data_IF_227292416783
#
_entry.id   IF_227292416783
#
_cell.length_a   1.000
_cell.length_b   1.000
_cell.length_c   1.000
_cell.angle_alpha   90.00
_cell.angle_beta   90.00
_cell.angle_gamma   90.00
#
_symmetry.space_group_name_H-M   'P 1'
#
loop_
_entity.id
_entity.type
_entity.pdbx_description
1 polymer ?
#
# COMPACT_ATOMS: atom_id res chain seq x y z
N UNK A 1 34.71 -22.69 -16.32
CA UNK A 1 34.55 -22.07 -15.81
C UNK A 1 32.82 -22.01 -16.21
N UNK A 2 31.93 -21.92 -15.01
CA UNK A 2 30.87 -21.82 -14.62
C UNK A 2 30.24 -20.65 -15.21
N UNK A 3 29.06 -20.62 -16.30
CA UNK A 3 28.94 -19.23 -17.08
C UNK A 3 27.22 -19.09 -15.75
N UNK A 4 27.84 -18.00 -15.58
CA UNK A 4 27.12 -16.63 -15.18
C UNK A 4 25.84 -16.50 -15.64
N UNK A 5 24.84 -16.17 -15.25
CA UNK A 5 23.53 -15.62 -16.28
C UNK A 5 22.63 -13.99 -15.35
N UNK A 6 22.76 -12.76 -16.29
CA UNK A 6 21.80 -12.00 -16.29
C UNK A 6 20.79 -12.63 -16.74
N UNK A 7 19.37 -12.97 -16.49
CA UNK A 7 18.36 -13.52 -17.11
C UNK A 7 17.26 -12.04 -16.98
N UNK A 8 17.16 -11.61 -18.43
CA UNK A 8 16.46 -10.58 -18.60
C UNK A 8 14.68 -11.10 -19.55
N UNK A 9 13.48 -11.23 -18.79
CA UNK A 9 12.21 -11.78 -18.56
C UNK A 9 11.59 -10.88 -19.34
N UNK A 10 10.54 -11.34 -20.14
CA UNK A 10 9.56 -10.80 -21.09
C UNK A 10 7.81 -11.85 -21.46
N UNK A 11 7.00 -11.39 -20.50
CA UNK A 11 5.90 -12.26 -21.36
C UNK A 11 5.25 -11.82 -22.27
N UNK A 12 5.55 -10.75 -23.22
CA UNK A 12 5.19 -10.57 -24.36
C UNK A 12 6.40 -9.89 -25.43
N UNK A 13 6.04 -9.68 -26.58
CA UNK A 13 6.90 -8.91 -27.49
C UNK A 13 7.08 -8.14 -28.09
N UNK A 14 7.34 -7.20 -26.56
CA UNK A 14 7.94 -5.59 -26.09
C UNK A 14 8.92 -5.77 -25.20
N UNK A 15 9.71 -5.27 -25.38
CA UNK A 15 11.14 -4.92 -24.63
C UNK A 15 11.15 -3.44 -24.85
N UNK A 16 11.33 -2.79 -23.55
CA UNK A 16 11.65 -1.41 -23.80
C UNK A 16 12.94 -1.26 -23.59
N UNK A 17 14.07 0.03 -24.35
CA UNK A 17 15.22 -0.19 -24.78
C UNK A 17 16.17 0.14 -23.47
N UNK A 18 15.11 0.97 -22.61
CA UNK A 18 16.19 1.60 -21.47
C UNK A 18 15.92 0.05 -20.33
N UNK A 19 15.09 -0.97 -20.60
CA UNK A 19 15.09 -2.09 -19.20
C UNK A 19 16.40 -2.70 -20.23
N UNK A 20 16.46 -3.39 -21.67
CA UNK A 20 17.23 -3.95 -21.96
C UNK A 20 18.80 -2.92 -22.05
N UNK A 21 19.23 -1.88 -21.75
CA UNK A 21 20.29 -0.97 -21.63
C UNK A 21 20.50 -1.77 -19.55
N UNK A 22 19.71 -1.47 -18.97
CA UNK A 22 20.09 -1.85 -17.76
C UNK A 22 20.09 -3.30 -17.52
N UNK A 23 19.46 -4.23 -18.24
CA UNK A 23 20.15 -5.67 -18.11
C UNK A 23 21.75 -5.51 -18.85
N UNK A 24 21.93 -5.15 -19.73
CA UNK A 24 23.31 -4.70 -20.73
C UNK A 24 24.16 -4.35 -19.21
N UNK A 25 24.17 -3.14 -19.22
CA UNK A 25 25.15 -2.91 -18.08
C UNK A 25 25.26 -3.85 -16.95
N UNK A 26 24.22 -4.57 -16.41
CA UNK A 26 24.52 -5.00 -15.12
C UNK A 26 24.99 -6.68 -15.74
N UNK A 27 24.92 -7.36 -16.72
CA UNK A 27 25.77 -8.16 -17.38
C UNK A 27 27.17 -8.19 -17.93
N UNK A 28 27.12 -6.82 -18.17
CA UNK A 28 28.75 -6.39 -18.45
C UNK A 28 29.64 -5.85 -17.23
N UNK A 29 28.86 -5.53 -16.38
CA UNK A 29 29.45 -5.41 -14.70
C UNK A 29 30.24 -6.77 -14.33
N UNK A 30 29.09 -7.52 -14.11
CA UNK A 30 29.34 -9.25 -13.72
C UNK A 30 30.14 -9.89 -14.51
N UNK A 31 30.43 -9.66 -15.76
CA UNK A 31 30.92 -10.09 -16.79
C UNK A 31 30.35 -11.94 -16.94
N UNK A 32 28.86 -11.38 -16.69
CA UNK A 32 27.97 -12.66 -17.25
C UNK A 32 27.22 -11.92 -18.62
N UNK A 33 26.56 -13.70 -18.98
CA UNK A 33 25.70 -13.77 -19.88
C UNK A 33 24.54 -13.33 -19.75
N UNK A 34 24.42 -12.12 -20.55
CA UNK A 34 22.71 -11.84 -20.87
C UNK A 34 21.61 -12.96 -21.25
N UNK A 35 20.83 -13.29 -20.65
CA UNK A 35 20.09 -14.21 -21.04
C UNK A 35 18.32 -13.29 -21.36
N UNK A 36 18.29 -13.28 -22.78
CA UNK A 36 16.89 -12.64 -23.03
C UNK A 36 15.88 -14.16 -22.92
N UNK A 37 15.18 -14.44 -21.91
CA UNK A 37 14.01 -14.97 -21.93
C UNK A 37 12.75 -14.15 -22.13
N UNK A 38 11.86 -15.05 -23.17
CA UNK A 38 11.06 -14.52 -23.78
C UNK A 38 9.54 -15.60 -23.11
N UNK A 39 8.64 -15.40 -22.47
CA UNK A 39 7.88 -16.36 -22.03
C UNK A 39 6.38 -16.50 -22.55
N UNK A 40 5.89 -17.09 -23.20
CA UNK A 40 4.38 -17.40 -23.83
C UNK A 40 3.75 -17.70 -22.73
N UNK A 41 3.14 -16.68 -21.98
CA UNK A 41 2.29 -17.61 -20.86
C UNK A 41 0.78 -18.60 -21.05
N UNK A 42 0.42 -19.34 -20.31
CA UNK A 42 -0.60 -19.69 -20.72
C UNK A 42 -1.26 -18.70 -19.84
N UNK A 43 -2.94 -18.44 -20.72
CA UNK A 43 -3.87 -17.94 -20.09
C UNK A 43 -4.73 -19.28 -19.30
N UNK A 44 -5.50 -18.56 -18.21
CA UNK A 44 -6.19 -19.60 -17.99
C UNK A 44 -7.54 -19.53 -18.48
N UNK A 45 -8.18 -20.73 -18.43
CA UNK A 45 -8.49 -22.30 -17.79
C UNK A 45 -9.28 -22.83 -18.67
N UNK A 46 -8.46 -23.68 -19.86
CA UNK A 46 -9.04 -24.57 -20.88
C UNK A 46 -8.09 -25.12 -21.75
N UNK A 47 -7.87 -26.21 -21.94
CA UNK A 47 -6.76 -26.60 -22.78
C UNK A 47 -6.64 -26.46 -23.98
N UNK A 48 -7.74 -25.85 -24.54
CA UNK A 48 -7.35 -24.99 -25.91
C UNK A 48 -6.34 -23.72 -25.50
N UNK A 49 -6.72 -22.80 -24.21
CA UNK A 49 -5.86 -21.56 -24.46
C UNK A 49 -4.10 -22.56 -24.38
N UNK A 50 -3.52 -23.29 -23.56
CA UNK A 50 -2.63 -24.26 -23.69
C UNK A 50 -2.06 -24.59 -25.46
N UNK A 51 -3.14 -25.24 -25.92
CA UNK A 51 -2.67 -25.39 -27.62
C UNK A 51 -3.04 -24.00 -28.17
N UNK A 52 -2.91 -22.54 -28.17
CA UNK A 52 -3.17 -21.85 -28.82
C UNK A 52 -1.88 -20.76 -28.24
N UNK A 53 -1.56 -21.18 -27.26
CA UNK A 53 0.20 -20.59 -26.78
C UNK A 53 0.99 -21.71 -27.21
N UNK A 54 0.89 -22.95 -27.38
CA UNK A 54 2.27 -23.62 -28.08
C UNK A 54 1.99 -23.59 -29.60
N UNK A 55 1.06 -23.21 -30.26
CA UNK A 55 0.56 -22.61 -32.02
C UNK A 55 1.32 -21.52 -32.12
N UNK A 56 1.31 -20.57 -30.91
CA UNK A 56 2.08 -19.17 -31.08
C UNK A 56 3.26 -18.86 -30.89
N UNK A 57 3.69 -20.05 -30.07
CA UNK A 57 5.29 -20.35 -30.09
C UNK A 57 5.26 -20.83 -31.70
N UNK A 58 4.95 -21.79 -31.70
CA UNK A 58 5.77 -22.80 -33.49
C UNK A 58 5.13 -21.44 -34.25
N UNK A 59 4.53 -20.93 -34.33
CA UNK A 59 4.15 -19.31 -35.60
C UNK A 59 5.31 -19.05 -36.09
N UNK A 60 6.48 -19.03 -35.20
CA UNK A 60 7.72 -18.16 -35.67
C UNK A 60 7.85 -16.73 -34.99
N UNK A 61 6.82 -16.44 -34.95
CA UNK A 61 6.62 -14.62 -34.69
C UNK A 61 7.52 -14.18 -33.35
N UNK A 62 7.08 -14.78 -32.17
CA UNK A 62 7.96 -14.32 -31.25
C UNK A 62 8.93 -14.83 -31.02
N UNK A 63 9.50 -15.77 -31.87
CA UNK A 63 10.93 -16.25 -32.50
C UNK A 63 11.89 -15.51 -33.08
N UNK A 64 11.18 -14.50 -34.52
CA UNK A 64 11.48 -14.04 -35.15
C UNK A 64 11.74 -12.47 -33.92
N UNK A 65 10.87 -12.16 -33.40
CA UNK A 65 11.04 -11.04 -32.23
C UNK A 65 12.43 -11.23 -31.40
N UNK A 66 12.39 -12.22 -30.89
CA UNK A 66 13.30 -12.59 -29.85
C UNK A 66 14.59 -12.31 -30.40
N UNK A 67 15.10 -12.83 -31.85
CA UNK A 67 15.79 -13.13 -32.13
C UNK A 67 16.42 -11.49 -33.08
N UNK A 68 15.38 -10.31 -33.17
CA UNK A 68 15.80 -9.14 -33.01
C UNK A 68 16.53 -8.59 -31.68
N UNK A 69 16.38 -9.01 -30.38
CA UNK A 69 16.70 -9.09 -29.53
C UNK A 69 18.30 -8.96 -29.45
N UNK A 70 19.08 -7.33 -29.13
CA UNK A 70 20.82 -7.57 -28.74
C UNK A 70 21.06 -6.64 -27.82
N UNK A 71 21.94 -6.69 -26.89
CA UNK A 71 22.50 -6.38 -26.43
C UNK A 71 22.73 -4.85 -26.25
N UNK A 72 22.44 -3.89 -25.64
CA UNK A 72 22.88 -2.81 -26.58
C UNK A 72 24.29 -2.11 -25.88
N UNK A 73 24.96 -3.19 -25.81
CA UNK A 73 26.92 -3.53 -25.99
C UNK A 73 27.53 -4.52 -26.51
N UNK A 74 28.31 -4.72 -27.73
CA UNK A 74 28.35 -5.67 -29.00
C UNK A 74 29.16 -6.30 -28.18
N UNK A 75 29.85 -6.08 -26.78
CA UNK A 75 31.42 -7.02 -25.96
C UNK A 75 30.57 -7.98 -24.80
N UNK A 76 29.04 -7.56 -24.94
CA UNK A 76 28.37 -8.32 -24.06
C UNK A 76 27.88 -9.82 -24.68
N UNK A 77 28.18 -11.11 -24.06
CA UNK A 77 27.85 -12.46 -24.69
C UNK A 77 26.26 -12.24 -24.15
N UNK A 78 25.55 -12.88 -25.15
CA UNK A 78 24.22 -13.30 -25.09
C UNK A 78 23.48 -14.30 -25.43
N UNK A 79 22.72 -14.75 -25.41
CA UNK A 79 21.78 -15.98 -25.77
C UNK A 79 19.83 -15.80 -25.47
N UNK A 80 19.25 -16.21 -26.30
CA UNK A 80 18.05 -16.12 -26.42
C UNK A 80 17.18 -17.66 -26.03
N UNK A 81 16.34 -17.39 -25.16
CA UNK A 81 15.30 -18.17 -25.01
C UNK A 81 14.18 -18.11 -24.99
N UNK A 82 12.91 -18.89 -25.58
CA UNK A 82 11.48 -19.08 -25.78
C UNK A 82 11.14 -20.17 -25.02
N UNK A 83 10.35 -19.76 -24.08
CA UNK A 83 9.37 -20.97 -23.49
C UNK A 83 7.87 -20.08 -23.80
N UNK A 84 7.04 -21.60 -23.34
CA UNK A 84 5.64 -21.77 -22.93
C UNK A 84 5.07 -22.11 -22.02
N UNK A 85 4.62 -21.58 -21.07
CA UNK A 85 3.71 -22.01 -19.77
C UNK A 85 3.70 -21.06 -18.35
N UNK A 86 3.64 -21.82 -17.57
CA UNK A 86 3.22 -20.75 -16.56
C UNK A 86 4.97 -19.93 -16.33
N UNK A 87 4.94 -18.46 -16.45
CA UNK A 87 6.06 -17.82 -16.29
C UNK A 87 6.81 -17.95 -15.08
N UNK A 88 6.47 -18.26 -13.83
CA UNK A 88 6.57 -17.86 -12.66
C UNK A 88 7.88 -19.49 -12.41
N UNK A 89 6.94 -19.99 -12.76
CA UNK A 89 7.09 -21.75 -12.66
C UNK A 89 8.84 -21.70 -13.53
N UNK A 90 8.64 -21.37 -15.22
CA UNK A 90 9.59 -21.23 -15.98
C UNK A 90 10.82 -20.35 -15.15
N UNK A 91 10.92 -19.18 -14.70
CA UNK A 91 12.11 -18.61 -14.21
C UNK A 91 12.28 -19.19 -12.93
N UNK A 92 11.54 -19.75 -11.96
CA UNK A 92 12.16 -20.65 -10.72
C UNK A 92 13.39 -21.64 -11.18
N UNK A 93 12.60 -22.49 -12.43
CA UNK A 93 13.35 -23.89 -12.99
C UNK A 93 14.67 -23.41 -13.70
N UNK A 94 14.48 -21.97 -14.09
CA UNK A 94 16.09 -21.98 -14.50
C UNK A 94 16.98 -21.14 -13.59
N UNK A 95 16.29 -20.49 -12.32
CA UNK A 95 17.22 -19.98 -11.60
C UNK A 95 17.78 -21.42 -10.36
N UNK A 96 16.71 -22.44 -10.89
CA UNK A 96 17.28 -23.24 -9.84
C UNK A 96 18.45 -24.23 -10.52
N UNK A 97 18.52 -24.48 -11.82
CA UNK A 97 19.13 -25.03 -12.78
C UNK A 97 20.69 -24.57 -13.13
N UNK A 98 21.02 -23.06 -13.59
CA UNK A 98 21.82 -22.10 -13.67
C UNK A 98 22.15 -21.23 -12.51
N UNK A 99 23.68 -20.80 -12.48
CA UNK A 99 24.35 -19.95 -12.00
C UNK A 99 23.50 -18.64 -12.33
N UNK A 100 22.52 -17.69 -11.52
CA UNK A 100 21.93 -16.85 -11.86
C UNK A 100 22.37 -15.95 -10.66
N UNK A 101 22.84 -14.94 -11.23
CA UNK A 101 23.51 -13.45 -10.66
C UNK A 101 22.18 -12.76 -10.24
N UNK A 102 20.96 -12.39 -10.96
CA UNK A 102 19.70 -11.45 -11.24
C UNK A 102 18.65 -11.79 -11.91
N UNK A 103 17.76 -11.72 -11.58
CA UNK A 103 16.33 -11.56 -12.87
C UNK A 103 16.58 -10.04 -13.26
N UNK A 104 16.33 -9.71 -14.31
CA UNK A 104 15.44 -8.36 -14.92
C UNK A 104 14.09 -8.73 -15.42
N UNK A 105 13.36 -8.23 -14.65
CA UNK A 105 11.79 -8.41 -15.48
C UNK A 105 11.31 -6.96 -15.85
N UNK A 106 10.64 -7.23 -16.96
CA UNK A 106 9.76 -6.43 -17.49
C UNK A 106 8.30 -6.19 -17.03
N UNK A 107 8.03 -4.88 -16.47
CA UNK A 107 6.49 -4.73 -16.36
C UNK A 107 6.13 -3.99 -16.92
N UNK A 108 5.25 -4.54 -17.94
CA UNK A 108 4.19 -3.80 -18.77
C UNK A 108 3.57 -2.28 -18.23
N UNK A 109 3.53 -1.95 -19.40
CA UNK A 109 2.43 -0.30 -18.82
C UNK A 109 1.38 -1.08 -18.85
N UNK A 110 0.29 -0.81 -17.51
CA UNK A 110 -0.86 -1.31 -16.97
C UNK A 110 -1.70 -0.35 -18.08
N UNK A 111 -2.40 -0.86 -18.73
CA UNK A 111 -3.65 -0.90 -19.54
C UNK A 111 -4.54 -0.29 -18.62
N UNK A 112 -5.45 0.31 -18.78
CA UNK A 112 -6.31 1.35 -18.63
C UNK A 112 -7.97 0.54 -17.57
N UNK A 113 -7.48 -0.97 -17.98
CA UNK A 113 -8.92 -1.86 -17.61
C UNK A 113 -8.34 -2.59 -16.42
N UNK A 114 -9.09 -2.34 -15.42
CA UNK A 114 -9.48 -2.40 -13.94
C UNK A 114 -8.36 -2.08 -12.87
N UNK A 115 -8.16 -1.61 -11.99
CA UNK A 115 -7.28 -1.53 -11.12
C UNK A 115 -7.06 -2.75 -9.91
N UNK A 116 -8.45 -3.78 -9.76
CA UNK A 116 -8.11 -4.51 -8.68
C UNK A 116 -8.30 -5.92 -8.71
N UNK A 117 -7.52 -6.69 -9.70
CA UNK A 117 -7.39 -7.90 -10.14
C UNK A 117 -6.12 -7.68 -10.44
N UNK A 118 -4.95 -8.75 -9.98
CA UNK A 118 -3.76 -9.40 -11.05
C UNK A 118 -2.64 -8.71 -9.67
N UNK A 119 -1.68 -9.16 -8.66
CA UNK A 119 -0.58 -8.73 -8.25
C UNK A 119 0.02 -9.17 -9.81
N UNK A 120 1.11 -8.45 -10.02
CA UNK A 120 1.97 -7.85 -11.36
C UNK A 120 2.97 -9.43 -11.35
N UNK A 121 3.13 -10.05 -12.95
CA UNK A 121 4.08 -10.65 -13.01
C UNK A 121 5.49 -10.78 -11.59
N UNK A 122 5.93 -9.19 -12.81
CA UNK A 122 7.38 -8.88 -11.95
C UNK A 122 7.23 -8.79 -10.28
N UNK A 123 6.27 -8.45 -9.75
CA UNK A 123 6.30 -8.49 -8.25
C UNK A 123 5.93 -9.82 -7.98
N UNK A 124 5.37 -10.97 -8.22
CA UNK A 124 5.27 -12.21 -7.90
C UNK A 124 7.02 -12.80 -8.06
N UNK A 125 7.38 -12.52 -9.18
CA UNK A 125 9.14 -12.83 -9.14
C UNK A 125 10.11 -12.34 -7.95
N UNK A 126 9.62 -11.00 -7.35
CA UNK A 126 10.69 -10.82 -6.63
C UNK A 126 10.11 -11.71 -5.20
N UNK A 127 9.37 -12.14 -4.67
CA UNK A 127 8.85 -12.80 -3.71
C UNK A 127 9.28 -14.12 -3.69
N UNK A 128 9.30 -14.66 -4.70
CA UNK A 128 9.48 -16.33 -5.18
C UNK A 128 11.33 -16.62 -5.57
N UNK A 129 11.85 -15.78 -5.88
CA UNK A 129 13.51 -16.37 -6.60
C UNK A 129 14.75 -15.90 -5.45
N UNK A 130 15.12 -16.82 -5.43
CA UNK A 130 16.62 -16.87 -4.62
C UNK A 130 17.51 -15.84 -4.85
N UNK A 131 17.36 -15.49 -6.35
CA UNK A 131 18.25 -14.55 -6.45
C UNK A 131 17.74 -13.27 -6.72
N UNK A 132 18.41 -11.84 -6.25
CA UNK A 132 18.12 -10.47 -6.85
C UNK A 132 17.14 -10.23 -8.18
N UNK A 133 15.95 -9.91 -8.25
CA UNK A 133 15.09 -9.54 -8.92
C UNK A 133 15.23 -8.35 -9.07
N UNK A 134 15.39 -7.42 -10.22
CA UNK A 134 15.32 -6.15 -10.87
C UNK A 134 14.40 -5.90 -11.39
N UNK A 135 13.24 -4.93 -11.06
CA UNK A 135 11.86 -4.51 -11.75
C UNK A 135 12.37 -3.28 -12.29
N UNK A 136 11.92 -3.22 -13.99
CA UNK A 136 12.21 -2.34 -15.24
C UNK A 136 11.22 -2.52 -16.07
N UNK A 137 10.98 -1.04 -15.98
CA UNK A 137 9.81 -0.47 -17.14
C UNK A 137 9.53 0.75 -17.21
N UNK A 138 8.48 1.68 -17.83
CA UNK A 138 8.52 2.74 -18.10
C UNK A 138 8.26 3.42 -17.06
N UNK A 139 7.66 2.80 -15.89
CA UNK A 139 7.76 3.35 -14.46
C UNK A 139 8.72 3.74 -13.14
N UNK A 140 9.62 2.67 -13.58
CA UNK A 140 10.82 1.99 -12.69
C UNK A 140 12.19 3.33 -12.79
N UNK A 141 12.08 3.69 -14.21
CA UNK A 141 13.34 4.32 -14.40
C UNK A 141 13.44 5.79 -14.09
N UNK A 142 11.97 6.65 -13.43
CA UNK A 142 12.02 7.89 -13.11
C UNK A 142 11.73 7.75 -11.41
N UNK A 143 12.55 7.69 -10.46
CA UNK A 143 11.98 8.67 -9.23
C UNK A 143 12.62 10.02 -10.13
N UNK A 144 11.38 10.91 -11.06
CA UNK A 144 11.85 12.06 -10.95
C UNK A 144 10.45 12.02 -11.52
N UNK A 145 9.30 12.95 -10.66
CA UNK A 145 7.72 12.53 -11.37
C UNK A 145 7.89 13.37 -12.35
N UNK A 146 7.35 12.88 -13.58
CA UNK A 146 6.71 13.70 -14.69
C UNK A 146 6.03 15.03 -14.42
N UNK A 147 6.12 15.93 -14.57
CA UNK A 147 5.26 17.38 -14.14
C UNK A 147 3.78 16.93 -14.66
N UNK A 148 2.88 16.86 -13.30
CA UNK A 148 1.45 16.59 -13.29
C UNK A 148 0.86 16.86 -15.09
N UNK A 149 -0.10 16.12 -15.73
CA UNK A 149 -0.45 16.59 -16.33
C UNK A 149 -0.88 18.44 -16.88
N UNK A 150 -0.56 19.41 -17.74
CA UNK A 150 -1.32 20.91 -17.85
C UNK A 150 -2.37 20.68 -16.55
N UNK A 151 -2.16 21.14 -15.40
CA UNK A 151 -3.83 21.59 -14.93
C UNK A 151 -5.11 22.13 -15.66
N UNK A 152 -6.01 21.66 -15.56
CA UNK A 152 -6.48 22.03 -16.62
C UNK A 152 -6.72 23.34 -16.40
N UNK A 153 -7.13 24.34 -17.90
CA UNK A 153 -6.93 25.45 -18.18
C UNK A 153 -8.26 25.77 -17.48
N UNK A 154 -8.40 26.76 -16.39
CA UNK A 154 -9.93 27.04 -15.92
C UNK A 154 -10.57 25.68 -15.16
N UNK A 155 -10.90 25.54 -14.46
CA UNK A 155 -11.68 25.45 -13.40
C UNK A 155 -13.15 26.67 -13.29
N UNK A 156 -14.19 25.62 -13.73
CA UNK A 156 -15.31 26.31 -13.70
C UNK A 156 -15.83 26.11 -12.21
N UNK A 157 -16.74 26.98 -11.10
CA UNK A 157 -17.19 26.34 -10.05
C UNK A 157 -18.29 25.03 -10.24
N UNK A 158 -18.71 24.59 -11.34
CA UNK A 158 -19.34 23.14 -11.29
C UNK A 158 -18.09 22.24 -11.78
N UNK A 159 -16.76 22.40 -12.31
CA UNK A 159 -16.07 21.46 -12.91
C UNK A 159 -15.11 21.11 -11.25
N UNK A 160 -14.79 22.38 -9.80
CA UNK A 160 -14.02 22.15 -8.94
C UNK A 160 -15.00 21.60 -8.32
N UNK A 161 -16.30 21.41 -7.97
CA UNK A 161 -17.21 20.88 -7.22
C UNK A 161 -16.86 19.20 -7.47
N UNK A 162 -17.36 19.45 -8.60
CA UNK A 162 -17.36 17.51 -9.05
C UNK A 162 -16.13 17.04 -9.04
N UNK A 163 -14.74 17.88 -9.44
CA UNK A 163 -13.27 17.26 -9.00
C UNK A 163 -13.13 16.51 -7.52
N UNK A 164 -13.56 17.88 -6.72
CA UNK A 164 -13.19 17.88 -5.34
C UNK A 164 -14.22 16.29 -4.51
N UNK A 165 -15.57 16.05 -4.97
CA UNK A 165 -16.38 15.33 -4.64
C UNK A 165 -15.50 14.34 -5.12
N UNK A 166 -15.83 14.21 -6.31
CA UNK A 166 -15.00 12.81 -7.00
C UNK A 166 -13.77 12.01 -6.28
N UNK A 167 -13.01 12.90 -6.10
CA UNK A 167 -11.72 12.75 -5.24
C UNK A 167 -12.12 11.74 -4.13
N UNK A 168 -12.53 12.85 -3.28
CA UNK A 168 -12.97 12.36 -1.44
C UNK A 168 -13.63 11.40 -1.90
N UNK A 169 -15.07 11.02 -2.75
CA UNK A 169 -15.84 9.94 -2.76
C UNK A 169 -14.34 8.70 -3.03
N UNK A 170 -13.75 8.73 -3.82
CA UNK A 170 -13.10 7.93 -4.35
C UNK A 170 -11.83 7.14 -3.27
N UNK A 171 -10.98 8.49 -2.67
CA UNK A 171 -10.57 8.35 -1.45
C UNK A 171 -10.90 7.39 -0.77
N UNK A 172 -12.30 8.14 0.37
CA UNK A 172 -13.40 7.21 1.31
C UNK A 172 -13.27 5.52 0.77
N UNK A 173 -14.16 5.50 -0.33
CA UNK A 173 -13.86 3.79 -0.89
C UNK A 173 -12.57 2.88 -0.83
N UNK A 174 -11.51 3.89 -1.12
CA UNK A 174 -10.13 2.91 -0.52
C UNK A 174 -9.96 2.85 0.20
N UNK A 175 -9.61 3.87 1.21
CA UNK A 175 -9.42 3.64 2.86
C UNK A 175 -10.16 2.90 3.34
N UNK A 176 -11.64 3.02 3.35
CA UNK A 176 -12.54 1.81 3.86
C UNK A 176 -12.39 0.65 3.11
N UNK A 177 -12.11 0.54 2.15
CA UNK A 177 -12.16 -0.89 1.55
C UNK A 177 -10.89 -1.34 1.76
N UNK A 178 -10.05 -0.65 2.51
CA UNK A 178 -8.25 -1.03 2.82
C UNK A 178 -8.71 -1.63 4.85
N UNK A 179 -9.18 -0.74 5.06
CA UNK A 179 -9.70 -1.33 6.66
C UNK A 179 -10.44 -2.19 6.70
N UNK A 180 -11.62 -2.11 6.29
CA UNK A 180 -12.41 -3.61 6.04
C UNK A 180 -11.89 -4.89 5.71
N UNK A 181 -10.60 -5.39 4.43
CA UNK A 181 -10.22 -6.04 4.29
C UNK A 181 -8.80 -6.37 5.81
N UNK A 182 -8.26 -5.55 5.82
CA UNK A 182 -7.23 -5.85 7.28
C UNK A 182 -8.94 -6.54 8.30
N UNK A 183 -9.53 -5.87 9.23
CA UNK A 183 -10.40 -6.30 9.80
C UNK A 183 -10.83 -7.68 9.48
N UNK A 184 -11.22 -7.99 8.46
CA UNK A 184 -11.50 -9.39 7.83
C UNK A 184 -10.67 -10.43 7.59
N UNK A 185 -9.57 -10.05 7.49
CA UNK A 185 -8.42 -11.26 7.22
C UNK A 185 -8.06 -11.33 8.73
N UNK A 186 -7.62 -10.48 9.92
CA UNK A 186 -7.67 -10.80 11.11
C UNK A 186 -8.94 -11.22 11.69
N UNK A 187 -9.93 -11.10 11.07
CA UNK A 187 -11.42 -12.38 11.56
C UNK A 187 -10.44 -13.52 10.95
N UNK A 188 -10.40 -13.39 9.85
CA UNK A 188 -10.23 -15.30 9.36
C UNK A 188 -9.17 -16.01 10.61
N UNK A 189 -8.10 -15.12 10.62
CA UNK A 189 -7.19 -15.79 11.11
C UNK A 189 -7.49 -16.27 12.50
N UNK A 190 -8.30 -15.27 13.63
CA UNK A 190 -9.29 -15.35 14.46
C UNK A 190 -9.43 -16.71 14.84
N UNK A 191 -10.36 -16.58 13.77
CA UNK A 191 -11.76 -18.21 13.31
C UNK A 191 -10.75 -18.91 12.72
N UNK A 192 -9.68 -19.56 12.79
CA UNK A 192 -8.87 -20.56 12.38
C UNK A 192 -8.43 -21.41 13.79
N UNK A 193 -8.58 -22.47 13.49
CA UNK A 193 -8.78 -24.03 14.12
C UNK A 193 -7.58 -24.09 14.87
N UNK A 194 -6.43 -23.67 14.80
CA UNK A 194 -5.13 -23.65 15.75
C UNK A 194 -5.75 -22.63 16.61
N UNK A 195 -5.72 -21.42 16.34
CA UNK A 195 -6.10 -19.87 17.35
C UNK A 195 -7.29 -20.55 18.37
N UNK A 196 -8.70 -20.87 17.56
CA UNK A 196 -9.70 -21.62 18.29
C UNK A 196 -9.17 -22.41 19.57
N UNK A 197 -9.15 -23.66 19.25
CA UNK A 197 -8.37 -24.85 19.74
C UNK A 197 -6.63 -24.03 20.86
N UNK A 198 -6.37 -23.39 20.70
CA UNK A 198 -5.68 -22.61 21.83
C UNK A 198 -6.08 -21.83 22.54
N UNK A 199 -7.58 -20.78 22.35
CA UNK A 199 -8.14 -19.88 23.34
C UNK A 199 -9.23 -21.09 24.16
N UNK A 200 -9.69 -22.42 23.46
CA UNK A 200 -10.38 -23.57 24.02
C UNK A 200 -9.54 -23.52 25.41
N UNK A 201 -8.33 -24.17 25.20
CA UNK A 201 -7.54 -24.95 25.72
C UNK A 201 -7.46 -24.82 27.24
N UNK A 202 -7.18 -23.01 27.01
CA UNK A 202 -6.91 -22.18 28.32
C UNK A 202 -8.31 -21.97 29.02
N UNK A 203 -9.46 -21.93 28.88
CA UNK A 203 -10.67 -22.18 29.79
C UNK A 203 -10.84 -23.49 30.23
N UNK A 204 -9.63 -24.39 30.44
CA UNK A 204 -10.64 -26.34 30.40
C UNK A 204 -9.75 -27.08 31.66
N UNK A 205 -8.28 -25.95 31.87
CA UNK A 205 -7.45 -27.31 32.84
C UNK A 205 -6.54 -26.64 33.34
N UNK A 206 -6.49 -25.23 32.86
CA UNK A 206 -5.43 -24.47 34.06
C UNK A 206 -3.82 -24.80 33.98
N UNK A 207 -3.44 -25.43 32.98
CA UNK A 207 -2.42 -25.67 32.25
C UNK A 207 -2.30 -25.39 30.55
N UNK A 208 -1.72 -24.82 30.27
CA UNK A 208 -1.31 -24.37 29.02
C UNK A 208 -0.42 -25.26 28.27
N UNK A 209 -0.70 -26.70 27.30
CA UNK A 209 0.22 -27.46 26.80
C UNK A 209 1.21 -27.01 26.28
N UNK A 210 2.31 -26.99 26.38
CA UNK A 210 3.65 -26.38 25.56
C UNK A 210 3.83 -26.50 24.19
N UNK A 211 2.89 -27.82 24.05
CA UNK A 211 2.87 -28.20 22.25
C UNK A 211 1.67 -27.11 21.61
N UNK A 212 0.45 -26.67 22.20
CA UNK A 212 -0.58 -25.93 21.84
C UNK A 212 0.42 -24.95 21.54
N UNK A 213 1.39 -24.31 22.39
CA UNK A 213 1.66 -22.98 22.45
C UNK A 213 2.35 -22.98 21.28
N UNK A 214 3.43 -23.84 21.03
CA UNK A 214 4.31 -23.88 20.30
C UNK A 214 3.51 -23.99 18.63
N UNK A 215 2.48 -24.64 18.53
CA UNK A 215 1.31 -25.00 17.43
C UNK A 215 1.13 -23.95 17.32
N UNK A 216 0.81 -22.42 18.35
CA UNK A 216 -0.52 -21.13 17.92
C UNK A 216 0.77 -20.17 17.09
N UNK A 217 1.92 -20.41 18.11
CA UNK A 217 2.80 -19.64 18.34
C UNK A 217 3.38 -19.57 15.96
N UNK A 218 3.61 -20.46 15.58
CA UNK A 218 4.10 -20.94 14.55
C UNK A 218 3.35 -20.56 12.75
N UNK A 219 1.72 -20.83 13.60
CA UNK A 219 0.73 -20.27 12.65
C UNK A 219 0.20 -19.16 12.66
N UNK A 220 0.27 -18.04 14.27
CA UNK A 220 0.31 -17.23 14.33
C UNK A 220 1.40 -16.42 13.61
N UNK A 221 2.50 -16.94 13.52
CA UNK A 221 4.13 -16.35 12.40
C UNK A 221 4.03 -16.00 11.02
N UNK A 222 3.35 -17.40 10.67
CA UNK A 222 2.73 -17.58 9.42
C UNK A 222 2.13 -16.80 8.92
N UNK A 223 0.94 -16.11 9.86
CA UNK A 223 0.19 -14.99 9.51
C UNK A 223 0.30 -13.80 9.69
N UNK A 224 1.30 -13.33 10.18
CA UNK A 224 2.05 -11.87 10.23
C UNK A 224 2.43 -11.93 8.66
N UNK A 225 3.28 -12.85 8.98
CA UNK A 225 4.26 -12.75 7.37
C UNK A 225 3.40 -13.01 5.96
N UNK A 226 2.19 -13.61 6.25
CA UNK A 226 1.61 -13.47 4.92
C UNK A 226 0.87 -12.22 5.07
N UNK A 227 0.49 -11.65 6.01
CA UNK A 227 -0.81 -10.44 5.88
C UNK A 227 0.39 -9.20 5.82
N UNK A 228 1.37 -9.74 6.21
CA UNK A 228 2.88 -7.96 6.13
C UNK A 228 2.55 -7.50 7.12
N UNK A 229 2.20 -8.09 8.40
CA UNK A 229 1.78 -7.47 9.78
C UNK A 229 3.50 -7.15 10.45
N UNK A 230 3.76 -6.39 11.26
CA UNK A 230 4.48 -5.71 11.74
C UNK A 230 4.95 -6.83 13.30
N UNK A 231 3.72 -7.14 13.56
CA UNK A 231 4.07 -8.22 15.11
C UNK A 231 1.96 -8.49 15.02
N UNK A 232 2.17 -9.37 16.23
CA UNK A 232 0.45 -10.44 16.82
C UNK A 232 0.86 -10.10 18.19
N UNK A 233 -0.61 -9.94 18.84
CA UNK A 233 -0.95 -10.86 20.15
C UNK A 233 -2.14 -11.02 20.04
N UNK A 234 -2.45 -12.17 20.65
CA UNK A 234 -3.15 -12.90 20.96
C UNK A 234 -3.59 -12.92 23.03
N UNK A 235 -5.05 -12.61 23.40
CA UNK A 235 -5.04 -12.38 24.91
C UNK A 235 -6.19 -13.23 24.94
N UNK A 236 -6.22 -14.48 25.93
CA UNK A 236 -7.19 -15.07 26.34
C UNK A 236 -7.32 -14.94 27.84
N UNK A 237 -7.99 -14.88 28.20
CA UNK A 237 -7.96 -14.32 29.70
C UNK A 237 -7.27 -13.50 30.37
N UNK A 238 -6.65 -13.89 31.55
CA UNK A 238 -5.35 -13.78 31.53
C UNK A 238 -3.54 -13.80 30.95
N UNK A 239 -3.76 -14.53 30.01
CA UNK A 239 -2.77 -15.30 29.42
C UNK A 239 -3.00 -14.19 27.88
N UNK A 240 -1.51 -14.13 27.86
CA UNK A 240 -1.02 -13.05 26.32
C UNK A 240 0.22 -13.65 25.65
N UNK A 241 -0.16 -14.14 24.34
CA UNK A 241 0.80 -14.77 23.48
C UNK A 241 1.05 -13.78 22.26
N UNK A 242 2.60 -13.81 21.84
CA UNK A 242 2.59 -12.14 21.04
C UNK A 242 4.29 -12.68 20.18
N UNK A 243 4.23 -12.06 19.33
CA UNK A 243 5.56 -11.53 18.54
C UNK A 243 6.22 -9.96 18.18
N UNK A 244 7.31 -9.36 18.09
CA UNK A 244 7.22 -8.32 17.61
C UNK A 244 6.27 -7.25 17.66
N UNK A 245 5.00 -7.38 18.44
CA UNK A 245 4.00 -6.15 18.30
C UNK A 245 4.29 -5.30 19.48
N UNK A 246 4.44 -3.87 18.83
CA UNK A 246 4.81 -2.85 20.07
C UNK A 246 3.47 -2.25 20.40
N UNK A 247 2.96 -2.32 21.29
CA UNK A 247 1.37 -1.87 21.89
C UNK A 247 1.70 -0.45 21.71
N UNK A 248 0.91 0.14 21.50
CA UNK A 248 0.70 1.40 21.04
C UNK A 248 0.46 2.48 22.50
N UNK A 249 0.48 3.90 22.60
CA UNK A 249 0.14 4.35 23.42
C UNK A 249 -1.50 4.61 23.95
N UNK A 250 -1.71 4.06 25.75
CA UNK A 250 -2.96 4.12 25.77
C UNK A 250 -3.42 5.82 25.59
N UNK A 251 -4.83 6.05 24.78
CA UNK A 251 -5.28 6.91 24.56
C UNK A 251 -6.91 6.59 24.38
N UNK A 252 -7.59 7.66 23.85
CA UNK A 252 -9.04 7.20 23.42
C UNK A 252 -9.26 7.00 22.07
N UNK A 253 -8.36 6.54 20.66
CA UNK A 253 -8.01 6.39 19.56
C UNK A 253 -7.73 4.82 19.52
N UNK A 254 -7.31 4.21 20.48
CA UNK A 254 -6.86 3.04 20.71
C UNK A 254 -8.23 2.02 21.73
N UNK A 255 -8.36 3.35 22.86
CA UNK A 255 -9.95 3.09 23.44
C UNK A 255 -11.15 2.42 22.37
N UNK A 256 -11.52 3.27 21.32
CA UNK A 256 -12.35 3.32 20.64
C UNK A 256 -12.08 2.57 19.87
N UNK A 257 -10.68 2.11 19.14
CA UNK A 257 -10.57 0.94 18.25
C UNK A 257 -11.26 -0.66 19.10
N UNK A 258 -10.65 -0.78 19.93
CA UNK A 258 -11.23 -1.96 21.07
C UNK A 258 -12.97 -2.02 21.19
N UNK A 259 -13.08 -1.04 21.56
CA UNK A 259 -14.65 -0.76 21.89
C UNK A 259 -15.45 -1.45 20.33
N UNK A 260 -14.97 -0.91 19.14
CA UNK A 260 -15.60 -1.39 17.82
C UNK A 260 -15.21 -3.02 17.48
N UNK A 261 -14.02 -3.52 18.18
CA UNK A 261 -13.67 -4.83 18.16
C UNK A 261 -14.41 -5.52 18.40
N UNK A 262 -14.60 -5.41 20.27
CA UNK A 262 -15.70 -5.76 20.79
C UNK A 262 -17.02 -5.94 20.46
N UNK A 263 -18.04 -4.30 20.33
CA UNK A 263 -19.00 -4.28 19.35
C UNK A 263 -19.31 -5.10 17.88
N UNK A 264 -18.63 -5.20 16.94
CA UNK A 264 -18.47 -5.93 15.57
C UNK A 264 -17.99 -7.08 15.63
N UNK A 265 -16.88 -7.85 16.36
CA UNK A 265 -16.32 -9.11 16.64
C UNK A 265 -14.82 -8.60 15.71
N UNK A 266 -14.90 -7.80 14.85
CA UNK A 266 -13.40 -7.28 14.72
C UNK A 266 -13.31 -6.00 13.73
N UNK A 267 -12.48 -5.10 13.90
CA UNK A 267 -11.78 -3.98 13.00
C UNK A 267 -10.45 -3.76 12.84
N UNK A 268 -10.52 -2.44 12.60
CA UNK A 268 -8.94 -1.59 12.15
C UNK A 268 -9.01 -0.28 12.74
N UNK A 269 -8.53 -0.15 13.34
CA UNK A 269 -7.82 1.63 14.50
C UNK A 269 -7.87 2.61 13.37
N UNK A 270 -7.49 3.73 13.53
CA UNK A 270 -6.63 4.84 13.11
C UNK A 270 -5.67 4.18 13.26
N UNK A 271 -4.70 5.52 12.82
CA UNK A 271 -3.24 5.77 13.37
C UNK A 271 -3.18 5.81 14.45
N UNK A 272 -2.15 5.16 14.77
CA UNK A 272 -1.78 5.16 16.98
C UNK A 272 -0.27 5.28 16.99
N UNK A 273 -0.23 5.89 17.80
CA UNK A 273 1.63 6.05 18.26
C UNK A 273 1.88 5.11 18.71
N UNK A 274 3.16 4.74 18.50
CA UNK A 274 3.91 3.86 19.11
C UNK A 274 5.29 4.76 20.06
N UNK A 275 5.82 5.33 19.45
CA UNK A 275 6.59 6.65 19.73
C UNK A 275 6.68 7.78 19.30
N UNK A 276 6.30 8.96 19.77
CA UNK A 276 6.30 9.93 19.54
C UNK A 276 7.67 10.71 19.01
N UNK A 277 8.70 9.95 19.62
CA UNK A 277 9.93 10.88 19.10
C UNK A 277 10.60 10.05 17.85
N UNK A 278 9.97 9.28 17.18
CA UNK A 278 10.60 8.15 16.04
C UNK A 278 9.31 8.37 14.83
N UNK A 279 8.39 9.44 14.84
CA UNK A 279 7.46 9.40 14.16
C UNK A 279 6.41 8.20 13.77
N UNK A 280 7.03 6.47 14.64
CA UNK A 280 6.20 6.06 14.36
C UNK A 280 4.74 5.53 14.58
N UNK A 281 4.16 5.83 13.41
CA UNK A 281 2.89 5.13 13.39
C UNK A 281 2.18 3.56 13.24
N UNK A 282 1.59 3.05 13.43
CA UNK A 282 0.88 1.90 13.34
C UNK A 282 -0.53 1.79 13.46
N UNK A 283 -0.81 0.98 12.44
CA UNK A 283 -2.11 0.34 12.52
C UNK A 283 -2.64 -0.58 13.17
N UNK A 284 -3.75 -0.79 14.07
CA UNK A 284 -4.07 -2.46 14.42
C UNK A 284 -5.25 -2.76 14.17
N UNK A 285 -5.05 -4.68 13.41
CA UNK A 285 -6.21 -4.97 13.17
C UNK A 285 -6.56 -5.95 14.25
N UNK A 286 -8.13 -6.11 14.53
CA UNK A 286 -8.50 -6.40 16.01
C UNK A 286 -9.19 -7.45 15.58
N UNK A 287 -9.82 -8.79 15.93
CA UNK A 287 -10.96 -9.82 15.72
C UNK A 287 -10.85 -10.56 17.35
N UNK A 288 -12.04 -10.27 17.93
CA UNK A 288 -12.82 -11.76 18.58
C UNK A 288 -12.50 -12.83 18.53
N UNK A 289 -11.89 -13.60 19.63
CA UNK A 289 -11.63 -15.11 19.41
C UNK A 289 -12.50 -16.16 20.22
N UNK A 290 -13.58 -16.99 19.88
CA UNK A 290 -14.42 -17.79 20.77
C UNK A 290 -15.13 -17.00 21.25
N UNK A 291 -15.98 -17.85 21.98
CA UNK A 291 -17.21 -17.63 22.92
C UNK A 291 -17.17 -16.60 24.24
N UNK A 292 -15.31 -17.10 24.66
CA UNK A 292 -14.84 -16.42 26.06
C UNK A 292 -14.25 -15.46 26.23
N UNK A 293 -14.01 -14.51 25.29
CA UNK A 293 -13.52 -13.22 25.07
C UNK A 293 -12.13 -13.03 24.67
N UNK A 294 -11.31 -13.79 23.98
CA UNK A 294 -10.23 -13.93 23.42
C UNK A 294 -10.39 -12.43 22.38
N UNK A 295 -9.00 -12.39 22.21
CA UNK A 295 -8.33 -11.12 21.15
C UNK A 295 -7.22 -11.08 21.07
N UNK A 296 -7.27 -11.15 19.60
CA UNK A 296 -6.32 -11.53 18.76
C UNK A 296 -6.19 -10.18 18.12
N UNK A 297 -4.90 -9.03 17.67
CA UNK A 297 -4.48 -7.95 17.28
C UNK A 297 -3.31 -8.26 16.33
N UNK A 298 -3.40 -7.79 15.58
CA UNK A 298 -2.01 -7.99 14.62
C UNK A 298 -2.04 -6.37 14.34
N UNK A 299 -0.60 -5.98 14.20
CA UNK A 299 0.00 -4.27 13.49
C UNK A 299 0.54 -4.43 12.41
N UNK A 300 0.16 -2.83 11.67
CA UNK A 300 0.65 -2.60 10.40
C UNK A 300 1.40 -1.52 10.30
N UNK A 301 2.47 -1.46 9.57
CA UNK A 301 2.83 -0.14 8.92
C UNK A 301 1.73 0.75 8.79
N UNK A 302 1.69 2.20 9.48
CA UNK A 302 0.67 2.92 8.67
C UNK A 302 1.48 3.95 7.57
N UNK A 303 2.11 3.99 7.58
CA UNK A 303 3.07 4.59 5.85
C UNK A 303 2.77 3.87 5.04
N UNK A 304 2.72 2.36 4.84
CA UNK A 304 2.86 1.62 3.61
C UNK A 304 1.60 1.66 3.00
N UNK A 305 0.49 1.72 3.87
CA UNK A 305 -0.44 1.51 2.93
C UNK A 305 -2.20 2.85 3.68
N UNK A 306 -2.32 2.74 4.85
CA UNK A 306 -3.45 4.52 5.10
C UNK A 306 -2.80 5.56 4.79
N UNK A 307 -1.64 5.91 5.11
CA UNK A 307 -0.94 7.34 4.67
C UNK A 307 -0.72 7.41 3.07
N UNK A 308 -0.04 6.02 2.95
CA UNK A 308 0.27 6.68 0.59
C UNK A 308 -1.16 6.40 0.40
N UNK A 309 -2.45 6.05 0.90
CA UNK A 309 -4.23 6.34 -0.04
C UNK A 309 -4.16 7.42 -0.27
N UNK A 310 -3.98 8.66 1.17
CA UNK A 310 -4.63 9.67 1.01
C UNK A 310 -3.60 10.53 0.80
N UNK A 311 -1.92 10.17 0.93
CA UNK A 311 -1.18 11.01 0.81
C UNK A 311 -0.81 11.12 -1.14
N UNK A 312 -1.43 10.79 -1.85
CA UNK A 312 -1.67 10.82 -3.52
C UNK A 312 -1.83 12.49 -3.96
N UNK A 313 -0.90 12.80 -4.75
CA UNK A 313 -1.02 14.17 -5.53
C UNK A 313 -2.41 14.38 -6.01
N UNK A 314 -2.73 15.48 -6.20
CA UNK A 314 -3.99 15.51 -7.26
C UNK A 314 -3.34 16.38 -8.30
N UNK A 315 -4.42 16.99 -9.00
CA UNK A 315 -4.02 17.61 -10.24
C UNK A 315 -3.61 19.01 -10.31
N UNK A 316 -3.25 19.75 -9.32
CA UNK A 316 -3.19 20.94 -9.03
C UNK A 316 -1.75 20.70 -8.00
N UNK A 317 -1.05 22.22 -7.53
CA UNK A 317 0.39 21.79 -6.66
C UNK A 317 -0.45 22.35 -5.27
N UNK A 318 -1.52 22.98 -5.30
CA UNK A 318 -2.20 23.23 -4.00
C UNK A 318 -3.10 22.02 -3.62
N UNK A 319 -3.10 21.38 -4.42
CA UNK A 319 -4.63 20.20 -4.58
C UNK A 319 -3.72 19.30 -2.87
N UNK A 320 -4.45 19.20 -1.66
CA UNK A 320 -4.32 17.73 -0.73
C UNK A 320 -6.10 17.24 -0.86
N UNK A 321 -5.64 16.18 0.05
CA UNK A 321 -6.08 15.05 0.27
C UNK A 321 -5.86 14.80 1.90
N UNK A 322 -6.72 15.22 2.58
CA UNK A 322 -5.91 14.17 4.11
C UNK A 322 -7.35 13.90 5.04
N UNK A 323 -7.45 13.25 6.14
CA UNK A 323 -7.80 12.56 7.05
C UNK A 323 -7.58 13.30 8.58
N UNK A 324 -8.84 13.41 9.37
CA UNK A 324 -8.89 13.49 10.48
C UNK A 324 -9.91 12.90 11.51
N UNK A 325 -9.53 13.00 12.45
CA UNK A 325 -10.59 12.25 13.60
C UNK A 325 -11.83 12.88 14.20
N UNK A 326 -12.33 12.87 15.41
CA UNK A 326 -13.77 13.74 15.82
C UNK A 326 -12.98 14.37 16.60
N UNK A 327 -11.80 14.72 16.74
CA UNK A 327 -11.23 15.91 17.85
C UNK A 327 -10.98 17.51 16.82
N UNK A 328 -10.60 16.75 15.30
CA UNK A 328 -10.33 17.07 13.97
C UNK A 328 -8.49 17.23 14.21
N UNK A 329 -8.14 16.02 14.94
CA UNK A 329 -6.60 15.69 14.79
C UNK A 329 -6.06 14.70 13.57
N UNK A 330 -5.29 15.67 12.47
CA UNK A 330 -4.75 14.99 11.15
C UNK A 330 -4.19 13.87 11.61
N UNK A 331 -4.97 12.74 10.57
CA UNK A 331 -4.17 11.49 10.53
C UNK A 331 -3.58 11.40 9.49
N UNK A 332 -3.22 12.25 8.60
CA UNK A 332 -2.28 12.00 7.25
C UNK A 332 -1.66 13.16 7.39
N UNK A 333 -0.26 12.72 6.60
CA UNK A 333 0.97 13.74 5.71
C UNK A 333 0.16 15.00 5.11
N UNK A 334 0.46 16.52 5.58
CA UNK A 334 0.52 17.36 4.70
C UNK A 334 1.16 17.72 3.80
N UNK A 335 0.64 18.45 2.42
CA UNK A 335 1.49 18.26 1.61
C UNK A 335 2.41 19.58 1.91
N UNK A 336 2.11 20.82 2.89
CA UNK A 336 2.47 21.98 2.77
C UNK A 336 3.26 22.04 4.45
N UNK A 337 4.37 21.20 4.70
CA UNK A 337 5.17 20.75 6.16
C UNK A 337 5.70 22.10 5.85
N UNK A 338 6.49 22.37 4.76
CA UNK A 338 7.36 24.04 5.18
C UNK A 338 6.21 24.86 5.73
N UNK A 339 5.43 25.18 5.30
CA UNK A 339 4.52 26.52 5.87
C UNK A 339 4.20 25.96 7.24
N UNK A 340 3.93 25.21 7.65
CA UNK A 340 3.46 24.37 8.75
C UNK A 340 4.61 24.74 9.96
N UNK A 341 5.89 24.19 9.27
CA UNK A 341 7.33 24.83 10.24
C UNK A 341 7.06 26.50 10.04
N UNK A 342 6.70 26.95 9.68
CA UNK A 342 7.27 28.83 9.11
C UNK A 342 6.11 29.08 10.11
N UNK A 343 4.53 28.67 10.32
CA UNK A 343 4.10 28.80 11.19
C UNK A 343 4.31 28.20 12.50
N UNK A 344 5.10 27.83 12.81
CA UNK A 344 5.12 27.22 14.20
C UNK A 344 4.17 26.31 14.49
N UNK A 345 3.42 25.52 13.57
CA UNK A 345 2.41 24.55 13.62
C UNK A 345 3.14 22.88 13.83
N UNK A 346 4.42 22.86 13.67
CA UNK A 346 4.85 21.62 13.93
C UNK A 346 6.33 22.00 14.26
N UNK A 347 6.78 20.87 14.94
CA UNK A 347 8.04 20.83 15.63
C UNK A 347 9.34 21.17 14.51
N UNK A 348 10.63 21.82 14.53
CA UNK A 348 11.42 21.50 13.86
C UNK A 348 11.95 19.83 13.51
N UNK A 349 11.82 19.18 14.36
CA UNK A 349 11.91 17.98 14.67
C UNK A 349 10.95 17.14 14.20
N UNK A 350 11.10 16.63 13.17
CA UNK A 350 9.67 15.95 12.64
C UNK A 350 8.74 16.72 12.05
N UNK A 351 8.94 16.32 10.12
CA UNK A 351 7.97 16.69 9.29
C UNK A 351 6.65 16.04 8.99
N UNK A 352 6.26 14.87 10.08
CA UNK A 352 4.91 14.15 9.92
C UNK A 352 4.35 14.87 10.78
N UNK A 353 2.51 14.91 10.11
CA UNK A 353 1.29 16.39 10.68
C UNK A 353 0.63 15.07 11.18
N UNK A 354 0.47 13.63 10.76
CA UNK A 354 -0.50 12.70 11.59
C UNK A 354 -0.49 13.00 13.31
N UNK A 355 -0.96 12.72 13.92
CA UNK A 355 -1.51 13.00 15.36
C UNK A 355 -0.68 14.35 15.90
N UNK A 356 -0.56 15.05 15.00
CA UNK A 356 0.44 16.66 15.55
C UNK A 356 -0.37 17.87 14.77
N UNK A 357 -1.30 17.49 14.38
CA UNK A 357 -1.66 19.01 13.68
C UNK A 357 -3.05 18.82 13.67
N UNK A 358 -3.94 20.04 14.71
CA UNK A 358 -5.42 20.10 14.48
C UNK A 358 -5.57 20.93 13.57
N UNK A 359 -6.67 20.18 12.60
CA UNK A 359 -7.50 20.85 11.55
C UNK A 359 -8.37 21.86 12.17
N UNK A 360 -7.60 23.16 12.52
CA UNK A 360 -8.60 24.36 12.84
C UNK A 360 -8.50 25.71 12.44
N UNK A 361 -8.81 26.60 12.32
CA UNK A 361 -8.53 27.83 11.49
C UNK A 361 -7.73 28.41 12.15
N UNK A 362 -6.70 29.44 11.87
CA UNK A 362 -5.66 30.08 12.42
C UNK A 362 -6.96 31.15 13.10
N UNK A 363 -6.47 31.89 14.38
CA UNK A 363 -6.96 33.15 15.02
C UNK A 363 -6.30 33.98 15.77
N UNK A 364 -6.22 34.83 16.34
CA UNK A 364 -5.84 35.54 17.70
C UNK A 364 -5.48 34.77 18.92
N UNK A 365 -6.41 34.03 19.18
CA UNK A 365 -6.13 33.23 20.29
C UNK A 365 -5.37 32.07 20.58
N UNK A 366 -5.10 31.48 21.64
CA UNK A 366 -4.14 30.47 21.71
C UNK A 366 -4.10 29.61 20.83
N UNK A 367 -3.32 28.27 20.50
CA UNK A 367 -3.74 27.42 19.19
C UNK A 367 -4.95 26.17 19.63
N UNK A 368 -4.39 26.03 21.08
CA UNK A 368 -5.17 25.18 22.12
C UNK A 368 -6.74 25.31 21.37
N UNK A 369 -6.98 26.40 21.34
CA UNK A 369 -8.68 27.38 21.28
C UNK A 369 -8.80 27.66 19.92
N UNK A 370 -8.46 27.65 18.83
CA UNK A 370 -8.53 27.77 17.45
C UNK A 370 -9.94 26.85 16.87
N UNK A 371 -11.09 27.44 16.70
CA UNK A 371 -12.18 26.65 16.32
C UNK A 371 -11.77 25.86 15.27
N UNK A 372 -12.62 24.45 14.96
CA UNK A 372 -12.26 23.79 13.54
C UNK A 372 -12.61 24.75 12.65
N UNK A 373 -11.92 24.22 11.29
CA UNK A 373 -11.99 24.81 10.29
C UNK A 373 -13.41 24.10 9.95
N UNK A 374 -14.07 25.61 8.51
CA UNK A 374 -15.75 25.29 8.46
C UNK A 374 -15.55 23.53 8.41
N UNK A 375 -15.16 22.92 7.26
CA UNK A 375 -15.38 21.87 6.80
C UNK A 375 -15.28 20.70 7.93
N UNK A 376 -13.86 20.96 8.91
CA UNK A 376 -14.13 19.92 9.93
C UNK A 376 -15.32 20.07 10.93
N UNK A 377 -15.58 20.94 11.21
CA UNK A 377 -16.63 21.14 12.15
C UNK A 377 -17.82 20.64 11.74
N UNK A 378 -18.53 20.35 9.97
CA UNK A 378 -19.02 20.18 9.59
C UNK A 378 -19.01 18.92 9.22
N UNK A 379 -17.86 18.01 9.08
CA UNK A 379 -18.01 16.78 8.75
C UNK A 379 -17.95 15.82 10.51
N UNK A 380 -17.08 16.54 11.35
CA UNK A 380 -17.24 16.03 12.87
C UNK A 380 -19.01 15.82 13.29
N UNK A 381 -19.82 16.45 12.38
CA UNK A 381 -21.31 17.03 13.00
C UNK A 381 -21.63 16.00 12.06
N UNK A 382 -21.41 14.74 11.13
CA UNK A 382 -21.73 13.66 10.27
C UNK A 382 -22.43 14.58 8.83
N UNK A 383 -22.28 15.84 8.79
CA UNK A 383 -22.69 16.31 7.51
C UNK A 383 -21.90 16.33 6.35
N UNK A 384 -21.57 15.10 5.56
CA UNK A 384 -20.92 15.18 4.30
C UNK A 384 -21.22 16.43 3.62
N UNK A 385 -20.26 17.14 2.80
CA UNK A 385 -20.38 18.50 1.91
C UNK A 385 -19.26 18.99 0.68
N UNK A 386 -19.55 20.01 0.44
CA UNK A 386 -18.53 20.85 -0.15
C UNK A 386 -18.80 22.27 -0.12
N UNK A 387 -17.55 23.34 -0.32
CA UNK A 387 -17.66 24.56 -0.22
C UNK A 387 -16.89 25.36 -1.42
N UNK A 388 -17.63 26.12 -2.64
CA UNK A 388 -16.75 26.30 -3.76
C UNK A 388 -16.67 28.02 -3.60
N UNK A 389 -17.30 28.18 -2.52
CA UNK A 389 -17.46 29.75 -1.95
C UNK A 389 -15.88 29.96 -1.56
N UNK A 390 -15.34 29.10 -0.66
CA UNK A 390 -14.56 29.10 -0.33
C UNK A 390 -14.60 29.19 1.62
N UNK A 391 -13.33 28.99 2.30
CA UNK A 391 -13.38 28.71 3.72
C UNK A 391 -11.53 29.28 3.89
N UNK A 392 -11.57 29.34 5.14
CA UNK A 392 -9.75 29.38 5.48
C UNK A 392 -9.51 27.80 6.24
N UNK A 393 -8.36 27.00 5.18
CA UNK A 393 -8.21 25.69 5.82
C UNK A 393 -7.35 26.36 7.34
N UNK A 394 -6.59 24.72 7.78
CA UNK A 394 -5.69 25.19 8.88
C UNK A 394 -4.56 25.71 8.60
N UNK A 395 -3.98 26.19 7.06
CA UNK A 395 -2.75 27.40 7.36
C UNK A 395 -3.33 28.86 7.22
N UNK A 396 -4.73 29.26 7.16
CA UNK A 396 -5.26 29.78 7.43
C UNK A 396 -5.25 30.33 5.55
N UNK A 397 -5.17 29.79 5.01
CA UNK A 397 -4.98 30.01 3.59
C UNK A 397 -6.71 30.13 2.91
N UNK A 398 -7.35 30.63 1.92
CA UNK A 398 -8.43 30.41 1.02
C UNK A 398 -8.46 29.51 0.26
N UNK A 399 -9.10 28.62 0.49
CA UNK A 399 -9.25 26.78 0.30
C UNK A 399 -10.63 26.82 -0.19
N UNK A 400 -11.06 25.99 -1.37
CA UNK A 400 -12.50 25.62 -1.74
C UNK A 400 -12.19 23.78 -0.96
N UNK A 401 -13.46 23.11 -0.81
CA UNK A 401 -13.23 22.09 -0.35
C UNK A 401 -14.74 20.91 -0.71
N UNK A 402 -14.33 19.54 -0.42
CA UNK A 402 -15.15 18.71 -0.24
C UNK A 402 -14.95 17.74 0.70
N UNK A 403 -16.18 16.96 1.67
CA UNK A 403 -15.56 16.16 2.47
C UNK A 403 -16.30 15.66 2.85
N UNK A 404 -16.16 14.23 3.55
CA UNK A 404 -17.23 13.07 3.64
C UNK A 404 -16.66 12.76 5.19
N UNK A 405 -17.74 11.86 6.31
CA UNK A 405 -17.23 11.45 7.17
C UNK A 405 -17.93 10.19 6.98
N UNK A 406 -16.80 9.54 7.66
CA UNK A 406 -16.75 7.54 7.64
C UNK A 406 -17.43 7.22 9.49
N UNK A 407 -18.52 7.11 9.67
CA UNK A 407 -19.17 7.05 10.49
C UNK A 407 -18.47 5.75 11.19
N UNK A 408 -18.43 4.58 10.55
CA UNK A 408 -18.40 3.51 11.02
C UNK A 408 -16.42 3.39 11.63
N UNK A 409 -15.59 4.17 11.51
CA UNK A 409 -14.33 4.46 11.76
C UNK A 409 -13.96 5.73 12.90
N UNK A 410 -15.26 6.77 12.70
CA UNK A 410 -14.57 7.87 13.45
C UNK A 410 -13.84 8.93 12.79
N UNK A 411 -13.90 8.75 11.33
CA UNK A 411 -12.87 9.95 11.15
C UNK A 411 -13.53 10.49 9.64
N UNK A 412 -12.84 11.66 9.59
CA UNK A 412 -13.31 12.48 8.02
C UNK A 412 -12.23 12.31 7.21
N UNK A 413 -12.57 12.20 5.73
CA UNK A 413 -11.64 12.84 4.53
C UNK A 413 -11.99 14.04 3.77
N UNK A 414 -11.26 14.92 3.46
CA UNK A 414 -11.10 15.95 3.00
C UNK A 414 -10.45 15.85 1.46
N UNK A 415 -10.66 16.37 0.72
CA UNK A 415 -10.07 17.21 -0.37
C UNK A 415 -9.85 18.70 -0.64
N UNK A 416 -9.28 19.17 -0.73
CA UNK A 416 -8.66 21.06 -0.69
C UNK A 416 -7.84 21.42 -1.40
N UNK A 417 -8.53 22.38 -2.41
CA UNK A 417 -7.59 23.36 -3.73
C UNK A 417 -7.42 25.27 -3.24
N UNK A 418 -6.63 25.46 -3.54
CA UNK A 418 -6.49 26.98 -3.24
C UNK A 418 -7.69 27.81 -3.92
N UNK A 419 -8.27 28.42 -3.32
CA UNK A 419 -9.31 29.05 -4.12
C UNK A 419 -9.17 29.93 -5.12
N UNK A 420 -7.55 30.61 -5.11
CA UNK A 420 -7.02 31.13 -6.19
C UNK A 420 -6.48 30.29 -7.36
N UNK A 421 -6.28 29.02 -7.06
CA UNK A 421 -5.86 27.66 -8.08
C UNK A 421 -7.34 26.92 -8.49
N UNK A 422 -8.14 27.27 -7.62
CA UNK A 422 -9.80 26.99 -8.01
C UNK A 422 -10.38 27.94 -9.37
N UNK A 423 -9.29 29.25 -9.53
CA UNK A 423 -10.40 29.90 -10.34
C UNK A 423 -9.17 30.77 -10.91
N UNK A 424 -8.06 30.37 -11.24
CA UNK A 424 -7.17 31.01 -12.28
C UNK A 424 -6.97 30.72 -13.45
#
# INVERSE_FOLDING_TARGET
MTEHFVVLVTTSPSLHPSTRELATRLACRGNAVLLFLHIVPFSGSDGEAMLYSAVGVMSGTHEAWLGRQVPSRAEVRYRHRLAAGDPEQIVARFVAEHEVDLVVAEQPPRRWLSPALWRGFAERLVWQMPCPVVISGPRFLRSMPSPPPPAPRGLTHTNAADLLRTTVEARVEAVRCWMDHMADAVHRVAQSLVVRDAAASVGGTGLFDARVEQRLRVALDEHQWALHAQGWQLSVGEHSWGSGLVMPRLGSGLAAFLDRVHEHGSSTSLPLAVDVELDRLVLLAGAMVGGDGGLLLLAFDAETDFLRILGQPGPFPSFETYAFDEAGVMLSNSRFPDQLLQAGLLPAEGQQTPLRLRVAEPSDEPKERWPLTRMAEQATRQRDGFDTRGYRDYRGAQVVGAWRWVPEYGFGVTAELDRAAAYA
#
